data_IF_322282145763
#
_entry.id   IF_322282145763
#
_cell.length_a   1.000
_cell.length_b   1.000
_cell.length_c   1.000
_cell.angle_alpha   90.00
_cell.angle_beta   90.00
_cell.angle_gamma   90.00
#
_symmetry.space_group_name_H-M   'P 1'
#
loop_
_entity.id
_entity.type
_entity.pdbx_description
1 polymer ?
#
# COMPACT_ATOMS: atom_id res chain seq x y z
N UNK A 1 62.81 -6.21 -58.84
CA UNK A 1 63.54 -6.32 -60.29
C UNK A 1 63.31 -7.87 -60.84
N UNK A 2 62.16 -8.22 -61.27
CA UNK A 2 62.01 -9.55 -61.72
C UNK A 2 60.65 -10.16 -62.20
N UNK A 3 60.32 -10.51 -63.73
CA UNK A 3 59.20 -10.47 -64.00
C UNK A 3 57.78 -11.40 -63.17
N UNK A 4 56.80 -10.92 -64.01
CA UNK A 4 55.50 -11.62 -63.78
C UNK A 4 55.52 -13.10 -65.13
N UNK A 5 54.86 -13.98 -64.46
CA UNK A 5 53.68 -14.30 -66.05
C UNK A 5 52.87 -15.77 -65.38
N UNK A 6 50.94 -15.73 -65.67
CA UNK A 6 50.41 -16.10 -64.86
C UNK A 6 49.79 -17.95 -65.21
N UNK A 7 48.95 -18.57 -65.13
CA UNK A 7 47.83 -18.48 -65.52
C UNK A 7 46.40 -18.49 -64.37
N UNK A 8 45.71 -18.04 -64.53
CA UNK A 8 44.31 -17.91 -65.01
C UNK A 8 43.22 -19.14 -63.88
N UNK A 9 42.82 -18.90 -63.03
CA UNK A 9 40.92 -19.81 -63.04
C UNK A 9 39.81 -18.65 -62.34
N UNK A 10 39.09 -18.16 -63.54
CA UNK A 10 38.09 -17.74 -63.06
C UNK A 10 36.57 -18.95 -62.28
N UNK A 11 37.10 -18.34 -61.05
CA UNK A 11 36.04 -19.69 -60.46
C UNK A 11 34.33 -18.09 -60.21
N UNK A 12 33.48 -18.86 -60.76
CA UNK A 12 32.15 -18.09 -60.59
C UNK A 12 31.69 -18.51 -59.24
N UNK A 13 31.69 -17.85 -58.20
CA UNK A 13 30.28 -18.03 -57.25
C UNK A 13 29.24 -17.28 -57.29
N UNK A 14 28.42 -18.61 -57.53
CA UNK A 14 26.79 -17.85 -57.33
C UNK A 14 26.39 -17.64 -56.59
N UNK A 15 26.61 -16.77 -55.62
CA UNK A 15 25.70 -16.34 -54.12
C UNK A 15 24.47 -16.49 -54.35
N UNK A 16 23.99 -17.40 -54.07
CA UNK A 16 22.28 -17.35 -53.83
C UNK A 16 21.89 -16.64 -52.16
N UNK A 17 21.55 -15.24 -52.48
CA UNK A 17 20.53 -14.56 -51.52
C UNK A 17 19.39 -15.15 -51.17
N UNK A 18 19.23 -16.13 -50.05
CA UNK A 18 18.49 -16.58 -49.12
C UNK A 18 17.58 -15.59 -48.55
N UNK A 19 16.88 -14.51 -48.89
CA UNK A 19 15.79 -13.72 -48.10
C UNK A 19 14.64 -14.71 -47.24
N UNK A 20 15.51 -14.88 -45.90
CA UNK A 20 14.90 -15.33 -44.66
C UNK A 20 14.16 -14.32 -44.66
N UNK A 21 12.46 -14.44 -45.25
CA UNK A 21 11.42 -13.92 -44.34
C UNK A 21 11.35 -14.17 -42.90
N UNK A 22 12.26 -13.85 -41.53
CA UNK A 22 11.66 -13.88 -40.74
C UNK A 22 10.17 -13.33 -40.23
N UNK A 23 8.96 -14.48 -40.48
CA UNK A 23 7.68 -13.52 -39.39
C UNK A 23 8.16 -13.46 -38.41
N UNK A 24 8.12 -12.26 -37.95
CA UNK A 24 8.19 -12.19 -36.05
C UNK A 24 6.54 -12.21 -35.62
N UNK A 25 5.84 -13.56 -35.32
CA UNK A 25 4.84 -13.91 -34.89
C UNK A 25 5.35 -13.01 -33.19
N UNK A 26 4.73 -12.12 -33.23
CA UNK A 26 4.60 -11.39 -32.41
C UNK A 26 3.41 -12.17 -31.31
N UNK A 27 4.14 -12.72 -30.19
CA UNK A 27 2.97 -13.64 -29.27
C UNK A 27 2.92 -12.23 -28.80
N UNK A 28 1.55 -12.20 -28.72
CA UNK A 28 1.14 -11.78 -28.10
C UNK A 28 0.93 -12.27 -26.64
N UNK A 29 1.77 -12.17 -25.67
CA UNK A 29 1.34 -13.07 -24.37
C UNK A 29 0.49 -11.77 -23.54
N UNK A 30 -0.68 -12.06 -23.78
CA UNK A 30 -2.46 -12.16 -23.17
C UNK A 30 -1.83 -12.54 -21.86
N UNK A 31 -1.44 -12.11 -20.95
CA UNK A 31 -1.31 -12.84 -19.53
C UNK A 31 -1.90 -13.70 -19.47
N UNK A 32 -2.20 -15.06 -19.46
CA UNK A 32 -2.95 -15.95 -19.03
C UNK A 32 -3.10 -16.06 -17.79
N UNK A 33 -3.98 -15.34 -16.69
CA UNK A 33 -4.40 -15.18 -15.61
C UNK A 33 -5.87 -15.26 -15.94
N UNK A 34 -6.24 -17.07 -15.92
CA UNK A 34 -7.79 -17.64 -15.54
C UNK A 34 -7.85 -16.96 -14.28
N UNK A 35 -9.01 -17.21 -13.73
CA UNK A 35 -9.35 -16.63 -12.41
C UNK A 35 -8.44 -17.82 -11.55
N UNK A 36 -8.26 -17.08 -10.57
CA UNK A 36 -7.13 -17.47 -9.03
C UNK A 36 -7.85 -18.51 -8.71
N UNK A 37 -7.29 -19.69 -8.49
CA UNK A 37 -8.31 -21.17 -8.10
C UNK A 37 -8.23 -20.57 -6.59
N UNK A 38 -9.61 -20.73 -6.29
CA UNK A 38 -9.65 -19.98 -4.56
C UNK A 38 -9.43 -21.16 -3.78
N UNK A 39 -9.25 -22.46 -4.28
CA UNK A 39 -8.56 -23.41 -3.41
C UNK A 39 -7.01 -23.18 -2.81
N UNK A 40 -6.47 -21.88 -3.42
CA UNK A 40 -5.11 -22.43 -3.06
C UNK A 40 -4.81 -21.37 -2.12
N UNK A 41 -6.14 -20.89 -1.36
CA UNK A 41 -5.77 -20.12 -0.32
C UNK A 41 -6.51 -21.12 0.96
N UNK A 42 -5.69 -21.58 1.83
CA UNK A 42 -6.66 -22.28 2.76
C UNK A 42 -7.60 -22.11 3.80
N UNK A 43 -8.98 -22.54 3.89
CA UNK A 43 -9.50 -21.52 4.82
C UNK A 43 -9.93 -22.72 6.34
N UNK A 44 -10.37 -21.30 7.34
CA UNK A 44 -10.23 -22.03 8.61
C UNK A 44 -9.47 -22.42 9.57
N UNK A 45 -8.08 -21.95 8.87
CA UNK A 45 -6.35 -22.72 9.48
C UNK A 45 -5.83 -21.99 10.47
N UNK A 46 -6.67 -20.65 10.72
CA UNK A 46 -5.94 -20.09 11.43
C UNK A 46 -7.06 -19.21 12.56
N UNK A 47 -6.79 -18.85 14.38
CA UNK A 47 -8.31 -18.41 15.14
C UNK A 47 -8.49 -16.78 14.20
N UNK A 48 -9.72 -16.34 14.71
CA UNK A 48 -10.25 -15.36 14.05
C UNK A 48 -9.67 -14.02 15.28
N UNK A 49 -8.89 -13.20 15.25
CA UNK A 49 -8.69 -11.97 15.54
C UNK A 49 -9.63 -11.32 16.26
N UNK A 50 -9.54 -11.09 17.68
CA UNK A 50 -10.92 -10.09 18.25
C UNK A 50 -9.69 -9.06 18.64
N UNK A 51 -9.70 -7.78 18.12
CA UNK A 51 -8.99 -6.56 18.25
C UNK A 51 -9.46 -6.22 19.70
N UNK A 52 -8.38 -5.94 20.69
CA UNK A 52 -8.84 -5.00 22.04
C UNK A 52 -9.35 -4.28 21.82
N UNK A 53 -9.89 -3.73 23.16
CA UNK A 53 -9.81 -2.47 23.32
C UNK A 53 -8.66 -1.69 23.37
N UNK A 54 -9.32 -0.23 22.40
CA UNK A 54 -7.99 0.71 22.21
C UNK A 54 -7.74 1.47 23.64
N UNK A 55 -6.67 1.98 23.89
CA UNK A 55 -6.53 2.09 25.25
C UNK A 55 -6.31 3.55 25.41
N UNK A 56 -7.11 4.54 26.20
CA UNK A 56 -7.19 6.22 26.12
C UNK A 56 -5.29 6.96 26.52
N UNK A 57 -5.30 7.95 25.59
CA UNK A 57 -4.44 8.60 26.06
C UNK A 57 -4.43 9.01 27.42
N UNK A 58 -5.78 9.86 27.82
CA UNK A 58 -5.89 10.16 29.19
C UNK A 58 -7.69 10.09 29.53
N UNK A 59 -7.73 9.62 31.22
CA UNK A 59 -9.08 9.53 31.16
C UNK A 59 -9.13 10.50 32.36
N UNK A 60 -9.72 11.79 32.34
CA UNK A 60 -10.04 12.90 33.19
C UNK A 60 -11.48 12.88 33.53
N UNK A 61 -11.57 13.13 34.57
CA UNK A 61 -13.33 13.33 35.03
C UNK A 61 -14.26 13.53 34.29
N UNK A 62 -14.08 14.58 33.66
CA UNK A 62 -15.29 15.22 32.65
C UNK A 62 -14.80 14.53 31.13
N UNK A 63 -13.70 13.84 30.34
CA UNK A 63 -13.45 13.23 29.20
C UNK A 63 -12.46 13.04 28.98
N UNK A 64 -12.64 11.36 28.12
CA UNK A 64 -11.61 10.39 27.85
C UNK A 64 -11.04 11.03 26.67
N UNK A 65 -9.61 11.33 26.79
CA UNK A 65 -8.79 11.46 25.40
C UNK A 65 -8.27 10.26 25.07
N UNK A 66 -8.11 10.65 23.36
CA UNK A 66 -7.32 9.52 22.49
C UNK A 66 -6.11 10.35 21.68
N UNK A 67 -5.25 9.45 21.45
CA UNK A 67 -4.16 10.02 20.36
C UNK A 67 -3.74 9.03 19.56
N UNK A 68 -4.56 8.53 18.21
CA UNK A 68 -4.98 7.78 17.68
C UNK A 68 -4.01 7.41 15.80
N UNK A 69 -2.68 7.08 15.73
CA UNK A 69 -2.04 7.39 14.66
C UNK A 69 -2.53 6.84 13.87
N UNK A 70 -2.68 7.20 12.49
CA UNK A 70 -2.40 6.21 11.51
C UNK A 70 -0.70 5.34 11.12
N UNK A 71 -0.62 4.38 10.57
CA UNK A 71 1.16 4.28 10.32
C UNK A 71 0.68 2.90 9.24
N UNK A 72 2.17 2.71 8.53
CA UNK A 72 2.39 1.50 7.80
C UNK A 72 2.81 0.43 8.85
N UNK A 73 2.57 -0.69 8.63
CA UNK A 73 2.97 -2.00 9.41
C UNK A 73 3.22 -3.35 7.88
N UNK A 74 3.62 -4.37 8.51
CA UNK A 74 3.54 -5.46 7.73
C UNK A 74 2.77 -6.57 8.88
N UNK A 75 1.15 -7.05 8.12
CA UNK A 75 0.84 -7.87 9.15
C UNK A 75 0.33 -9.20 8.10
N UNK A 76 -0.19 -10.57 9.31
CA UNK A 76 -0.23 -11.65 8.30
C UNK A 76 -1.63 -11.52 8.46
N UNK A 77 -2.24 -11.34 7.07
CA UNK A 77 -3.42 -11.34 6.77
C UNK A 77 -4.25 -12.51 6.20
N UNK A 78 -3.03 -13.08 5.15
CA UNK A 78 -3.23 -14.67 4.49
C UNK A 78 -2.87 -15.50 5.49
N UNK A 79 -3.43 -16.82 5.38
CA UNK A 79 -3.03 -17.81 5.81
C UNK A 79 -1.53 -18.20 6.95
N UNK A 80 -1.77 -18.46 7.81
CA UNK A 80 -0.13 -18.80 8.76
C UNK A 80 0.43 -19.97 7.90
N UNK A 81 -0.06 -20.78 7.09
CA UNK A 81 0.44 -21.73 6.65
C UNK A 81 -0.69 -21.89 5.32
N UNK A 82 0.13 -22.94 4.43
CA UNK A 82 -0.16 -23.32 3.10
C UNK A 82 0.50 -22.80 2.16
N UNK A 83 1.21 -22.03 2.27
CA UNK A 83 1.67 -20.96 1.26
C UNK A 83 2.06 -22.02 -0.33
N UNK A 84 2.59 -21.90 -1.43
CA UNK A 84 2.84 -22.61 -2.40
C UNK A 84 2.09 -23.99 -2.34
N UNK A 85 1.29 -24.19 -1.11
CA UNK A 85 0.99 -25.59 -1.24
C UNK A 85 1.60 -26.40 -0.25
N UNK A 86 2.65 -25.93 1.06
CA UNK A 86 3.41 -26.69 2.13
C UNK A 86 2.63 -26.08 3.34
N UNK A 87 1.77 -27.08 3.68
CA UNK A 87 0.97 -27.17 5.10
C UNK A 87 2.11 -26.29 6.46
N UNK A 88 3.35 -26.24 6.68
CA UNK A 88 4.00 -25.19 7.29
C UNK A 88 4.39 -24.15 7.08
N UNK A 89 4.03 -23.78 5.71
CA UNK A 89 4.53 -22.07 5.34
C UNK A 89 3.89 -21.27 5.21
N UNK A 90 4.09 -20.13 5.80
CA UNK A 90 3.27 -18.94 5.88
C UNK A 90 2.89 -18.14 4.59
N UNK A 91 2.06 -17.86 4.70
CA UNK A 91 1.85 -16.86 3.37
C UNK A 91 2.72 -15.65 3.67
N UNK A 92 3.00 -14.63 2.73
CA UNK A 92 3.77 -13.54 2.97
C UNK A 92 2.73 -12.66 3.30
N UNK A 93 3.13 -11.84 4.56
CA UNK A 93 2.49 -10.66 5.01
C UNK A 93 2.36 -9.77 4.25
N UNK A 94 1.11 -8.96 4.38
CA UNK A 94 0.68 -7.72 3.66
C UNK A 94 1.24 -6.38 4.39
N UNK A 95 1.80 -5.80 3.58
CA UNK A 95 2.03 -4.26 4.28
C UNK A 95 0.63 -3.48 4.38
N UNK A 96 0.21 -3.32 5.49
CA UNK A 96 -0.80 -2.74 5.45
C UNK A 96 -0.88 -1.05 6.47
N UNK A 97 -1.58 0.01 6.06
CA UNK A 97 -2.08 1.01 6.94
C UNK A 97 -3.24 0.34 7.98
N UNK A 98 -2.81 0.83 9.40
CA UNK A 98 -3.90 0.58 10.69
C UNK A 98 -3.24 1.79 11.59
N UNK A 99 -4.66 1.87 12.41
CA UNK A 99 -4.85 2.90 13.66
C UNK A 99 -4.47 2.01 14.82
N UNK A 100 -3.40 2.81 15.57
CA UNK A 100 -2.63 1.98 16.45
C UNK A 100 -2.91 3.64 17.80
N UNK A 101 -2.54 3.48 18.96
CA UNK A 101 -1.88 3.89 20.02
C UNK A 101 -1.12 5.22 19.45
N UNK A 102 -1.15 6.03 19.67
CA UNK A 102 0.48 7.21 19.03
C UNK A 102 1.29 7.34 20.15
N UNK A 103 3.01 6.93 19.97
CA UNK A 103 3.38 6.49 20.45
C UNK A 103 3.77 4.90 21.30
N UNK A 104 2.85 3.97 20.63
CA UNK A 104 3.64 2.65 20.59
C UNK A 104 3.94 1.74 19.62
N UNK A 105 4.87 0.94 20.22
CA UNK A 105 5.42 0.95 19.01
C UNK A 105 4.82 -0.34 17.65
N UNK A 106 5.61 -0.42 16.56
CA UNK A 106 4.66 -1.27 15.59
C UNK A 106 4.80 -2.52 16.29
N UNK A 107 4.12 -3.72 15.44
CA UNK A 107 4.10 -5.04 15.64
C UNK A 107 5.63 -5.50 15.22
N UNK A 108 5.93 -6.67 15.77
CA UNK A 108 7.16 -7.32 15.59
C UNK A 108 8.08 -6.37 15.96
N UNK A 109 8.30 -5.20 16.75
CA UNK A 109 9.35 -4.94 17.54
C UNK A 109 9.88 -5.69 18.76
N UNK A 110 9.24 -6.35 19.24
CA UNK A 110 9.11 -7.21 20.73
C UNK A 110 8.62 -6.50 21.58
N UNK A 111 8.20 -5.29 21.55
CA UNK A 111 7.02 -4.87 22.37
C UNK A 111 5.63 -5.38 21.84
N UNK A 112 4.31 -4.97 23.10
CA UNK A 112 3.43 -4.81 22.86
C UNK A 112 2.70 -3.77 21.85
N UNK A 113 2.03 -3.65 20.78
CA UNK A 113 1.44 -2.99 19.90
C UNK A 113 0.12 -3.01 19.76
N UNK A 114 -0.39 -1.52 19.49
CA UNK A 114 -1.93 -1.33 19.37
C UNK A 114 -2.12 -0.99 18.14
N UNK A 115 -0.64 -1.07 17.33
CA UNK A 115 -1.30 -0.74 15.88
C UNK A 115 -1.60 -2.39 15.11
N UNK A 116 -2.94 -2.11 14.81
CA UNK A 116 -3.69 -3.72 14.03
C UNK A 116 -4.56 -2.90 12.79
N UNK A 117 -4.41 -4.21 11.61
CA UNK A 117 -5.80 -3.92 11.24
C UNK A 117 -6.64 -5.51 10.83
N UNK A 118 -7.61 -5.21 11.59
CA UNK A 118 -8.80 -3.84 11.62
C UNK A 118 -8.21 -3.24 13.27
N UNK A 119 -8.15 -1.92 13.31
CA UNK A 119 -7.75 -1.31 14.08
C UNK A 119 -8.18 -1.59 16.00
N UNK A 120 -7.92 -1.63 16.81
CA UNK A 120 -8.29 -1.43 18.29
C UNK A 120 -9.65 -1.47 18.30
N UNK A 121 -10.36 -1.77 19.18
CA UNK A 121 -11.96 -1.04 19.13
C UNK A 121 -12.08 0.39 20.05
N UNK A 122 -12.33 1.26 19.83
CA UNK A 122 -13.26 2.26 20.44
C UNK A 122 -14.27 2.47 21.36
N UNK A 123 -13.95 1.59 22.50
CA UNK A 123 -15.14 1.68 23.62
C UNK A 123 -15.71 3.01 24.52
N UNK A 124 -17.09 3.33 24.27
CA UNK A 124 -17.42 4.11 24.71
C UNK A 124 -18.91 4.58 25.69
N UNK A 125 -19.41 5.05 26.52
CA UNK A 125 -20.36 5.21 27.02
C UNK A 125 -21.06 6.58 26.59
N UNK A 126 -22.48 5.95 26.00
CA UNK A 126 -23.79 6.97 26.14
C UNK A 126 -23.38 8.07 27.09
N UNK A 127 -23.31 9.53 26.52
CA UNK A 127 -23.51 11.02 26.80
C UNK A 127 -21.94 10.99 27.48
N UNK A 128 -20.85 10.02 27.56
CA UNK A 128 -19.48 10.37 27.98
C UNK A 128 -18.92 11.14 27.16
N UNK A 129 -18.33 12.42 27.01
CA UNK A 129 -17.05 12.99 26.65
C UNK A 129 -16.01 12.67 26.06
N UNK A 130 -15.77 12.24 24.62
CA UNK A 130 -14.41 11.65 23.95
C UNK A 130 -14.15 12.65 23.06
N UNK A 131 -12.68 12.99 23.18
CA UNK A 131 -12.06 13.77 22.11
C UNK A 131 -10.81 12.56 21.91
N UNK A 132 -10.56 12.61 19.92
CA UNK A 132 -10.02 11.85 19.36
C UNK A 132 -9.02 13.12 18.81
N UNK A 133 -7.43 12.97 18.83
CA UNK A 133 -6.68 13.60 18.39
C UNK A 133 -6.71 12.21 17.25
N UNK A 134 -6.71 12.39 16.21
CA UNK A 134 -6.33 11.84 14.64
C UNK A 134 -4.82 12.00 13.90
N UNK A 135 -4.28 11.50 13.91
CA UNK A 135 -2.29 11.41 13.25
C UNK A 135 -2.17 10.94 12.16
N UNK A 136 -1.66 11.84 11.32
CA UNK A 136 -1.22 11.12 10.00
C UNK A 136 0.14 10.78 10.13
N UNK A 137 0.70 9.95 10.84
CA UNK A 137 2.28 9.10 10.87
C UNK A 137 2.38 8.06 9.50
N UNK A 138 1.98 8.20 8.39
CA UNK A 138 2.62 7.78 6.86
C UNK A 138 3.51 8.57 6.64
N UNK A 139 4.71 8.01 7.37
CA UNK A 139 5.93 8.56 7.67
C UNK A 139 6.90 7.43 7.40
N UNK A 140 8.41 7.46 7.38
CA UNK A 140 9.17 6.31 7.50
C UNK A 140 9.82 6.00 9.24
N UNK A 141 9.92 7.62 10.03
CA UNK A 141 9.97 7.67 11.11
C UNK A 141 9.09 8.83 11.99
N UNK A 142 8.48 8.68 12.16
CA UNK A 142 7.64 9.57 12.97
C UNK A 142 8.53 10.17 14.41
N UNK A 143 9.50 9.56 14.94
CA UNK A 143 10.07 10.04 15.90
C UNK A 143 11.60 11.10 15.42
N UNK A 144 11.80 11.00 14.21
CA UNK A 144 12.45 11.89 13.56
C UNK A 144 12.55 13.35 13.47
N UNK A 145 13.54 13.90 13.60
CA UNK A 145 13.59 15.64 13.72
C UNK A 145 12.80 15.85 12.33
N UNK A 146 12.98 15.40 11.06
CA UNK A 146 12.71 15.02 9.55
C UNK A 146 12.15 14.30 9.00
N UNK A 147 10.29 13.62 9.60
CA UNK A 147 10.01 12.68 9.03
C UNK A 147 9.97 12.65 7.36
N UNK A 148 10.58 11.95 6.61
CA UNK A 148 9.60 11.59 5.18
C UNK A 148 8.50 10.86 4.87
N UNK A 149 7.86 11.44 4.49
CA UNK A 149 6.61 10.90 4.42
C UNK A 149 6.62 9.46 3.34
N UNK A 150 5.59 8.56 3.43
CA UNK A 150 5.05 7.45 2.53
C UNK A 150 4.36 7.52 1.30
N UNK A 151 4.96 7.31 0.50
CA UNK A 151 3.35 7.39 -0.90
C UNK A 151 2.20 6.63 -0.61
N UNK A 152 1.46 6.54 -1.59
CA UNK A 152 0.24 5.73 -1.03
C UNK A 152 0.45 4.16 -1.83
N UNK A 153 0.13 3.43 -0.83
CA UNK A 153 0.32 1.55 -1.60
C UNK A 153 -0.36 1.45 -2.70
N UNK A 154 -1.17 1.90 -3.17
CA UNK A 154 -1.71 1.82 -4.43
C UNK A 154 -1.87 2.75 -5.31
N UNK A 155 -1.78 2.91 -6.38
CA UNK A 155 -1.59 3.80 -7.38
C UNK A 155 -3.23 4.70 -7.43
N UNK A 156 -2.44 6.36 -7.17
CA UNK A 156 -3.84 7.26 -7.57
C UNK A 156 -4.01 8.07 -8.52
N UNK A 157 -4.90 7.70 -9.54
CA UNK A 157 -5.23 8.72 -10.26
C UNK A 157 -5.18 9.97 -10.41
N UNK A 158 -4.79 10.51 -10.69
CA UNK A 158 -4.52 12.45 -10.02
C UNK A 158 -5.68 12.80 -11.76
N UNK A 159 -6.22 12.80 -12.66
CA UNK A 159 -6.54 13.10 -13.37
C UNK A 159 -8.10 13.40 -12.83
N UNK A 160 -8.83 12.20 -11.76
CA UNK A 160 -9.84 12.50 -10.62
C UNK A 160 -9.44 13.70 -9.97
N UNK A 161 -11.13 13.86 -9.62
CA UNK A 161 -11.61 14.79 -8.45
C UNK A 161 -10.75 14.39 -7.27
N UNK A 162 -9.87 14.62 -6.60
CA UNK A 162 -9.73 14.41 -4.94
C UNK A 162 -8.33 15.21 -4.17
N UNK A 163 -8.51 14.89 -3.04
CA UNK A 163 -7.65 16.26 -2.16
C UNK A 163 -6.66 16.87 -2.86
N UNK A 164 -5.83 16.43 -4.03
CA UNK A 164 -5.10 17.07 -4.64
C UNK A 164 -3.64 17.73 -3.96
N UNK A 165 -2.93 17.09 -3.03
CA UNK A 165 -2.29 18.13 -1.61
C UNK A 165 -1.12 18.44 -3.02
N UNK A 166 -0.32 18.32 -4.21
CA UNK A 166 0.22 19.76 -4.82
C UNK A 166 -0.14 20.77 -5.22
N UNK A 167 -1.64 20.60 -5.68
CA UNK A 167 -1.83 21.46 -6.19
C UNK A 167 -3.05 22.68 -5.87
N UNK A 168 -4.05 22.73 -6.60
CA UNK A 168 -4.65 23.30 -5.40
C UNK A 168 -5.70 22.61 -4.54
N UNK A 169 -6.51 22.79 -3.75
CA UNK A 169 -6.84 21.62 -3.09
C UNK A 169 -8.32 21.10 -3.57
N UNK A 170 -8.99 20.10 -3.35
CA UNK A 170 -9.87 18.98 -3.50
C UNK A 170 -10.43 19.76 -5.38
N UNK A 171 -9.67 19.29 -5.98
CA UNK A 171 -9.31 19.69 -7.48
C UNK A 171 -8.69 18.32 -8.12
N UNK A 172 -9.03 18.30 -9.47
CA UNK A 172 -8.60 17.34 -10.37
C UNK A 172 -7.17 17.82 -10.82
N UNK A 173 -6.48 17.23 -10.67
CA UNK A 173 -5.15 17.41 -11.58
C UNK A 173 -5.58 16.99 -13.20
N UNK A 174 -4.14 17.20 -14.13
CA UNK A 174 -4.05 17.22 -15.37
C UNK A 174 -2.41 15.99 -15.81
N UNK A 175 -2.08 15.60 -14.45
CA UNK A 175 -1.36 14.97 -14.44
C UNK A 175 -1.36 13.28 -14.61
N UNK A 176 -1.10 12.44 -15.36
CA UNK A 176 -1.54 11.15 -15.71
C UNK A 176 -0.72 10.33 -14.97
N UNK A 177 0.75 10.88 -14.41
CA UNK A 177 1.47 10.02 -13.71
C UNK A 177 1.47 9.50 -12.35
N UNK A 178 1.27 8.03 -11.68
CA UNK A 178 1.14 7.96 -10.05
C UNK A 178 1.45 9.13 -9.24
N UNK A 179 0.54 9.05 -8.42
CA UNK A 179 1.17 10.35 -7.57
C UNK A 179 1.88 9.14 -6.19
N UNK A 180 3.26 10.34 -6.45
CA UNK A 180 4.50 9.86 -5.01
C UNK A 180 4.40 10.83 -3.95
N UNK A 181 3.32 11.94 -3.86
CA UNK A 181 3.67 12.44 -2.94
C UNK A 181 3.16 12.37 -1.29
N UNK A 182 2.58 12.87 -0.49
CA UNK A 182 2.36 12.59 1.08
C UNK A 182 0.98 12.17 0.88
N UNK A 183 0.48 10.78 1.50
CA UNK A 183 -1.01 10.67 1.55
C UNK A 183 -1.69 11.53 2.60
N UNK A 184 -2.91 12.60 1.89
CA UNK A 184 -3.73 13.31 2.75
C UNK A 184 -5.33 12.10 3.27
N UNK A 185 -5.44 12.68 4.98
CA UNK A 185 -6.12 11.60 5.35
C UNK A 185 -7.33 12.81 6.14
N UNK A 186 -8.75 11.93 6.88
CA UNK A 186 -9.85 12.61 7.13
C UNK A 186 -10.35 11.47 7.89
N UNK A 187 -10.67 10.98 9.02
CA UNK A 187 -11.11 9.92 9.61
C UNK A 187 -12.70 10.55 10.33
N UNK A 188 -13.70 10.02 8.96
CA UNK A 188 -14.90 9.76 10.04
C UNK A 188 -15.14 8.82 10.97
N UNK A 189 -15.76 9.12 11.92
CA UNK A 189 -16.48 8.00 12.70
C UNK A 189 -18.30 8.01 12.30
N UNK A 190 -18.41 6.69 11.15
CA UNK A 190 -19.44 6.13 10.91
C UNK A 190 -20.25 6.36 12.04
N UNK A 191 -21.66 6.88 11.96
CA UNK A 191 -22.71 7.13 13.17
C UNK A 191 -22.42 7.95 14.13
N UNK A 192 -21.60 8.69 14.18
CA UNK A 192 -21.48 9.53 15.48
C UNK A 192 -22.56 10.39 15.32
N UNK A 193 -23.19 11.12 16.59
CA UNK A 193 -23.80 12.16 16.50
C UNK A 193 -22.61 13.00 17.16
N UNK A 194 -22.08 14.13 16.28
CA UNK A 194 -20.96 15.33 16.22
C UNK A 194 -21.03 16.36 15.69
N UNK A 195 -20.40 17.41 16.10
CA UNK A 195 -20.49 18.61 15.43
C UNK A 195 -19.67 18.48 13.91
N UNK A 196 -20.03 19.12 12.50
CA UNK A 196 -19.99 19.15 11.22
C UNK A 196 -18.04 18.89 11.36
N UNK A 197 -17.54 19.97 12.08
CA UNK A 197 -15.78 20.10 12.46
C UNK A 197 -15.28 19.01 12.81
N UNK A 198 -16.11 18.43 13.50
CA UNK A 198 -15.80 16.53 13.62
C UNK A 198 -16.08 15.44 13.13
N UNK A 199 -16.89 15.45 12.33
CA UNK A 199 -17.28 14.39 11.50
C UNK A 199 -16.52 13.85 10.44
N UNK A 200 -15.55 14.34 10.06
CA UNK A 200 -14.50 14.30 9.43
C UNK A 200 -14.97 14.32 7.69
N UNK A 201 -14.94 15.51 7.48
CA UNK A 201 -15.32 16.09 5.71
C UNK A 201 -14.38 15.89 5.13
N UNK A 202 -14.88 15.22 3.37
CA UNK A 202 -13.60 14.88 2.65
C UNK A 202 -12.46 16.11 1.78
N UNK A 203 -12.80 17.17 2.43
CA UNK A 203 -12.48 18.34 1.58
C UNK A 203 -11.40 18.82 3.40
N UNK A 204 -11.98 18.22 4.75
CA UNK A 204 -10.86 18.68 5.91
C UNK A 204 -9.99 17.84 6.19
N UNK A 205 -9.64 17.29 5.10
CA UNK A 205 -7.90 16.33 4.93
C UNK A 205 -6.98 17.13 5.46
N UNK A 206 -5.63 16.31 6.03
CA UNK A 206 -4.06 16.79 6.25
C UNK A 206 -2.96 15.81 6.13
N UNK A 207 -2.09 16.21 5.82
CA UNK A 207 -0.50 15.78 5.87
C UNK A 207 -0.09 15.19 6.95
N UNK A 208 0.73 14.40 6.87
CA UNK A 208 1.68 14.02 7.83
C UNK A 208 2.54 15.16 8.51
#
# INVERSE_FOLDING_TARGET
>A
MKKWQNPTSFIVYLSAIVLAVSAVVGTTDEGEGGPLDPKLIPKFVDPLVIPPAMRPHGQGKKITTYRIAVREFDQQVLPSKGWGGDPNTPFPKTTVWGYGRAGDPLPGSGEASSFNFPAFTVETRTNARVQVTWINQLVDDPDSDQPQFLPHLLPVDQTLHWSNPPGPPDTRGNDPSPYLGPVPMVTHVHGAHVADHSDGFPEAWYLP
#
